data_IF_804286395019
#
_entry.id   IF_804286395019
#
_cell.length_a   1.000
_cell.length_b   1.000
_cell.length_c   1.000
_cell.angle_alpha   90.00
_cell.angle_beta   90.00
_cell.angle_gamma   90.00
#
_symmetry.space_group_name_H-M   'P 1'
#
loop_
_entity.id
_entity.type
_entity.pdbx_description
1 polymer ?
#
# COMPACT_ATOMS: atom_id res chain seq x y z
N UNK A 1 -4.53 -20.30 -16.13
CA UNK A 1 -5.03 -20.37 -14.84
C UNK A 1 -5.67 -18.94 -14.58
N UNK A 2 -7.32 -19.24 -13.70
CA UNK A 2 -8.11 -18.07 -13.52
C UNK A 2 -7.85 -18.00 -12.10
N UNK A 3 -7.70 -16.51 -12.05
CA UNK A 3 -7.21 -16.16 -10.73
C UNK A 3 -8.43 -15.89 -9.91
N UNK A 4 -9.04 -16.75 -9.07
CA UNK A 4 -10.40 -16.37 -8.10
C UNK A 4 -10.09 -15.19 -7.24
N UNK A 5 -11.13 -14.48 -7.21
CA UNK A 5 -11.18 -13.76 -6.58
C UNK A 5 -11.01 -13.62 -4.95
N UNK A 6 -9.92 -12.93 -4.09
CA UNK A 6 -9.99 -13.61 -3.02
C UNK A 6 -11.03 -12.90 -2.42
N UNK A 7 -12.06 -13.74 -1.38
CA UNK A 7 -13.70 -12.99 -0.84
C UNK A 7 -13.07 -11.63 0.08
N UNK A 8 -13.74 -10.66 0.07
CA UNK A 8 -13.53 -9.32 1.11
C UNK A 8 -14.56 -9.58 1.88
N UNK A 9 -14.56 -8.68 3.29
CA UNK A 9 -15.48 -8.43 3.78
C UNK A 9 -16.95 -8.02 3.08
N UNK A 10 -17.95 -7.98 3.47
CA UNK A 10 -18.97 -7.36 3.24
C UNK A 10 -19.04 -5.83 3.09
N UNK A 11 -19.33 -5.12 2.43
CA UNK A 11 -19.52 -3.75 1.74
C UNK A 11 -18.21 -3.36 1.51
N UNK A 12 -17.17 -4.29 1.71
CA UNK A 12 -15.38 -3.28 0.77
C UNK A 12 -15.50 -4.09 -0.56
N UNK A 13 -15.05 -2.78 -1.64
CA UNK A 13 -15.22 -2.94 -2.69
C UNK A 13 -14.30 -4.40 -3.07
N UNK A 14 -14.97 -4.74 -4.55
CA UNK A 14 -13.94 -5.68 -5.34
C UNK A 14 -12.00 -5.41 -5.21
N UNK A 15 -11.50 -6.66 -5.02
CA UNK A 15 -10.28 -6.39 -5.28
C UNK A 15 -9.80 -7.74 -5.73
N UNK A 16 -8.50 -7.57 -6.28
CA UNK A 16 -7.79 -8.66 -6.96
C UNK A 16 -6.30 -8.27 -7.07
N UNK A 17 -5.21 -9.43 -6.29
CA UNK A 17 -4.21 -9.03 -6.18
C UNK A 17 -3.67 -9.03 -7.57
N UNK A 18 -2.95 -8.53 -8.12
CA UNK A 18 -1.85 -7.85 -9.53
C UNK A 18 -0.60 -9.02 -9.44
N UNK A 19 -0.65 -9.87 -10.42
CA UNK A 19 0.37 -10.60 -10.40
C UNK A 19 1.74 -9.97 -11.24
N UNK A 20 1.96 -8.64 -11.55
CA UNK A 20 2.85 -8.14 -11.68
C UNK A 20 3.77 -7.40 -10.85
N UNK A 21 3.20 -7.72 -9.77
CA UNK A 21 3.96 -7.20 -8.46
C UNK A 21 4.33 -8.23 -7.72
N UNK A 22 4.33 -9.45 -8.50
CA UNK A 22 4.79 -10.65 -7.57
C UNK A 22 5.55 -11.18 -8.39
N UNK A 23 6.12 -11.21 -9.42
CA UNK A 23 6.35 -11.92 -10.53
C UNK A 23 7.64 -11.12 -11.13
N UNK A 24 8.41 -10.79 -10.72
CA UNK A 24 9.39 -9.97 -10.69
C UNK A 24 9.50 -9.15 -11.97
N UNK A 25 8.51 -8.66 -12.27
CA UNK A 25 8.58 -7.66 -13.47
C UNK A 25 9.52 -6.48 -13.28
N UNK A 26 10.38 -7.01 -14.44
CA UNK A 26 11.28 -5.02 -14.65
C UNK A 26 10.42 -3.90 -13.84
N UNK A 27 11.39 -3.11 -13.15
CA UNK A 27 10.21 -1.54 -13.08
C UNK A 27 9.10 -1.59 -11.86
N UNK A 28 8.82 -2.79 -11.92
CA UNK A 28 7.91 -2.70 -10.78
C UNK A 28 7.95 -2.82 -9.15
N UNK A 29 7.87 -2.37 -8.51
CA UNK A 29 8.00 -2.93 -7.30
C UNK A 29 7.06 -4.38 -6.78
N UNK A 30 7.47 -4.81 -6.08
CA UNK A 30 6.82 -6.18 -5.74
C UNK A 30 6.82 -6.77 -4.24
N UNK A 31 5.54 -6.98 -3.78
CA UNK A 31 4.96 -7.42 -2.88
C UNK A 31 5.95 -8.42 -2.31
N UNK A 32 6.29 -8.54 -0.97
CA UNK A 32 6.98 -9.49 -0.33
C UNK A 32 6.05 -10.22 0.72
N UNK A 33 4.98 -9.80 1.21
CA UNK A 33 3.79 -9.80 2.33
C UNK A 33 2.80 -10.98 1.13
N UNK A 34 1.75 -11.88 1.80
CA UNK A 34 1.43 -12.91 1.00
C UNK A 34 -0.02 -11.83 0.66
N UNK A 35 -0.52 -12.57 -0.40
CA UNK A 35 -1.26 -12.07 -0.98
C UNK A 35 -3.14 -12.00 0.03
N UNK A 36 -2.74 -12.84 0.93
CA UNK A 36 -3.97 -12.43 1.89
C UNK A 36 -4.01 -11.42 2.83
N UNK A 37 -2.24 -10.83 2.84
CA UNK A 37 -1.60 -10.18 4.01
C UNK A 37 -1.81 -8.48 2.65
N UNK A 38 -1.18 -8.48 2.11
CA UNK A 38 -1.62 -7.43 1.27
C UNK A 38 -3.36 -7.01 0.72
N UNK A 39 -4.45 -8.37 0.70
CA UNK A 39 -5.75 -8.12 1.10
C UNK A 39 -6.31 -7.60 1.67
N UNK A 40 -5.95 -7.89 3.39
CA UNK A 40 -5.93 -7.76 4.41
C UNK A 40 -5.75 -5.98 4.86
N UNK A 41 -4.41 -5.46 4.00
CA UNK A 41 -3.98 -4.25 3.73
C UNK A 41 -4.79 -3.01 3.24
N UNK A 42 -5.72 -4.02 2.30
CA UNK A 42 -6.75 -2.60 1.60
C UNK A 42 -8.03 -2.82 2.17
N UNK A 43 -8.14 -3.97 3.20
CA UNK A 43 -9.31 -3.83 4.21
C UNK A 43 -9.35 -2.87 5.07
N UNK A 44 -8.06 -2.68 6.06
CA UNK A 44 -7.84 -1.69 7.00
C UNK A 44 -7.68 -0.69 6.21
N UNK A 45 -7.52 -0.37 5.08
CA UNK A 45 -7.41 0.82 4.31
C UNK A 45 -8.88 1.61 4.21
N UNK A 46 -9.69 0.56 3.58
CA UNK A 46 -11.30 0.75 3.50
C UNK A 46 -11.82 1.22 4.76
N UNK A 47 -11.59 0.21 5.98
CA UNK A 47 -12.48 0.32 6.97
C UNK A 47 -11.60 2.04 8.07
N UNK A 48 -10.37 2.33 7.23
CA UNK A 48 -10.27 3.44 8.22
C UNK A 48 -10.06 4.83 7.44
N UNK A 49 -10.99 4.91 6.12
CA UNK A 49 -11.39 5.67 5.01
C UNK A 49 -10.31 6.55 4.66
N UNK A 50 -9.39 5.36 4.32
CA UNK A 50 -7.67 5.63 3.46
C UNK A 50 -7.41 5.49 2.07
N UNK A 51 -9.31 5.15 1.71
CA UNK A 51 -9.38 5.61 0.33
C UNK A 51 -10.01 6.57 -0.07
N UNK A 52 -9.51 7.06 -1.37
CA UNK A 52 -10.21 8.77 -1.51
C UNK A 52 -10.71 8.65 -3.35
N UNK A 53 -11.24 8.40 -3.47
CA UNK A 53 -11.99 8.69 -4.67
C UNK A 53 -11.90 7.07 -5.40
N UNK A 54 -10.77 7.25 -6.17
CA UNK A 54 -10.22 6.26 -7.17
C UNK A 54 -8.59 5.47 -6.47
N UNK A 55 -8.30 5.89 -5.45
CA UNK A 55 -6.92 5.94 -4.87
C UNK A 55 -6.57 5.84 -3.79
N UNK A 56 -6.32 5.07 -2.81
CA UNK A 56 -6.17 4.92 -1.59
C UNK A 56 -4.29 4.78 -1.54
N UNK A 57 -4.29 4.67 0.29
CA UNK A 57 -2.98 4.07 0.51
C UNK A 57 -3.43 3.36 1.96
N UNK A 58 -2.48 2.73 2.44
CA UNK A 58 -2.17 1.57 3.05
C UNK A 58 -1.16 1.13 3.81
N UNK A 59 -1.07 0.35 5.15
CA UNK A 59 0.02 -0.24 5.56
C UNK A 59 -0.52 -1.65 5.49
N UNK A 60 0.83 -2.52 5.89
CA UNK A 60 0.66 -3.94 6.79
C UNK A 60 1.17 -3.85 8.20
N UNK A 61 0.40 -4.51 8.78
CA UNK A 61 0.40 -4.41 10.34
C UNK A 61 1.05 -5.51 10.88
N UNK A 62 2.59 -5.92 11.75
CA UNK A 62 2.78 -7.05 12.74
C UNK A 62 2.94 -6.98 13.79
N UNK A 63 2.13 -7.48 14.56
CA UNK A 63 1.98 -7.60 15.76
C UNK A 63 1.54 -5.49 16.24
N UNK A 64 0.29 -5.31 15.80
CA UNK A 64 0.01 -3.95 16.09
C UNK A 64 1.31 -3.05 15.60
N UNK A 65 2.50 -2.99 14.60
CA UNK A 65 3.24 -1.71 14.36
C UNK A 65 3.09 -2.05 12.49
N UNK A 66 3.31 -0.85 12.21
CA UNK A 66 3.56 -0.78 10.80
C UNK A 66 4.75 -1.92 10.49
N UNK A 67 4.69 -2.78 9.30
CA UNK A 67 5.58 -3.49 8.91
C UNK A 67 5.94 -3.26 7.27
N UNK A 68 7.14 -4.05 6.78
CA UNK A 68 7.63 -3.89 5.04
C UNK A 68 6.65 -4.51 4.60
N UNK A 69 6.19 -3.90 3.95
CA UNK A 69 5.45 -5.41 2.98
C UNK A 69 6.09 -5.30 1.34
N UNK A 70 6.71 -4.83 1.01
CA UNK A 70 7.67 -5.58 -0.52
C UNK A 70 9.48 -4.38 -0.42
N UNK A 71 8.91 -4.58 -1.86
CA UNK A 71 10.26 -3.70 -2.47
C UNK A 71 10.20 -2.77 -3.23
N UNK A 72 10.76 -2.04 -3.42
CA UNK A 72 11.00 -1.10 -4.18
C UNK A 72 11.22 -1.41 -5.89
N UNK A 73 11.22 -0.74 -7.24
CA UNK A 73 11.16 -0.73 -8.51
C UNK A 73 12.97 -1.96 -8.88
N UNK A 74 13.62 -1.76 -7.86
CA UNK A 74 15.19 -2.55 -7.75
C UNK A 74 15.78 -3.04 -7.37
N UNK A 75 13.84 -3.69 -6.72
CA UNK A 75 13.39 -5.30 -6.08
C UNK A 75 14.47 -5.69 -4.72
N UNK A 76 14.88 -4.75 -4.47
CA UNK A 76 16.19 -4.57 -2.80
C UNK A 76 15.76 -3.59 -1.64
N UNK A 77 15.22 -2.37 -2.07
CA UNK A 77 15.31 -1.37 -1.17
C UNK A 77 13.47 -1.84 -0.75
N UNK A 78 13.30 -1.77 0.95
CA UNK A 78 12.05 -1.82 1.55
C UNK A 78 11.39 -1.06 1.14
N UNK A 79 10.23 -1.28 1.40
CA UNK A 79 9.06 -0.34 1.31
C UNK A 79 7.82 -0.80 2.53
N UNK A 80 7.10 0.12 2.73
CA UNK A 80 6.22 -0.14 4.20
C UNK A 80 4.81 0.33 3.42
N UNK A 81 4.62 1.34 2.25
CA UNK A 81 3.88 1.81 2.02
C UNK A 81 2.78 1.07 1.18
N UNK A 82 1.62 0.62 0.86
CA UNK A 82 1.03 0.36 -0.34
C UNK A 82 -0.10 1.22 -0.90
N UNK A 83 -0.04 1.18 -2.31
CA UNK A 83 -1.07 2.40 -3.11
C UNK A 83 -2.13 1.26 -3.59
N UNK A 84 -3.09 1.77 -3.97
CA UNK A 84 -4.40 0.85 -3.93
C UNK A 84 -4.48 2.11 -5.17
N UNK A 85 -5.33 1.57 -6.29
CA UNK A 85 -6.52 1.84 -7.07
C UNK A 85 -7.32 1.05 -7.70
N UNK A 86 -8.18 2.44 -8.00
CA UNK A 86 -9.59 1.81 -8.25
C UNK A 86 -9.14 1.64 -10.61
N UNK A 87 -9.38 0.49 -10.77
CA UNK A 87 -9.39 0.79 -11.89
C UNK A 87 -11.24 -0.27 -12.94
N UNK A 88 -11.85 0.74 -12.84
CA UNK A 88 -13.09 0.04 -13.28
C UNK A 88 -13.59 -1.10 -12.69
N UNK A 89 -14.14 -0.31 -11.10
CA UNK A 89 -15.23 -0.65 -10.40
C UNK A 89 -14.10 -2.00 -9.78
N UNK A 90 -12.96 -2.27 -10.07
CA UNK A 90 -12.06 -3.32 -9.47
C UNK A 90 -11.04 -2.85 -8.70
N UNK A 91 -10.62 -3.05 -7.63
CA UNK A 91 -9.12 -2.55 -6.93
C UNK A 91 -7.90 -3.25 -7.10
N UNK A 92 -6.76 -2.88 -7.15
CA UNK A 92 -5.67 -3.82 -7.03
C UNK A 92 -4.79 -2.45 -6.18
N UNK A 93 -3.83 -3.23 -5.79
CA UNK A 93 -2.42 -2.44 -5.49
C UNK A 93 -0.84 -3.11 -5.34
N UNK A 94 -0.31 -1.90 -5.01
CA UNK A 94 0.94 -2.51 -4.85
C UNK A 94 2.15 -1.57 -3.89
N UNK A 95 3.40 -2.13 -4.19
CA UNK A 95 4.28 -1.45 -2.87
C UNK A 95 4.47 -0.13 -3.50
N UNK A 96 4.49 0.84 -3.08
CA UNK A 96 4.70 2.42 -3.35
C UNK A 96 5.94 2.74 -2.67
N UNK A 97 6.97 3.25 -4.19
CA UNK A 97 8.28 3.65 -4.11
C UNK A 97 8.33 5.46 -4.04
N UNK A 98 8.19 5.93 -2.91
CA UNK A 98 7.43 7.28 -2.67
C UNK A 98 8.86 8.19 -2.85
N UNK A 99 9.72 7.05 -2.80
CA UNK A 99 11.75 8.01 -3.15
C UNK A 99 12.19 8.45 -4.91
N UNK A 100 11.20 7.44 -5.27
CA UNK A 100 11.55 7.48 -7.24
C UNK A 100 10.45 7.24 -7.83
N UNK A 101 9.15 7.93 -6.70
CA UNK A 101 7.73 8.12 -8.03
C UNK A 101 6.60 8.99 -7.25
N UNK A 102 6.61 10.23 -7.89
CA UNK A 102 6.00 11.15 -6.96
C UNK A 102 4.67 10.97 -6.63
N UNK A 103 3.88 9.82 -7.74
CA UNK A 103 2.60 9.76 -7.73
C UNK A 103 2.32 8.24 -5.98
N UNK A 104 3.70 8.03 -5.85
CA UNK A 104 3.62 7.12 -4.67
C UNK A 104 3.61 7.82 -3.66
N UNK A 105 3.85 9.32 -3.30
CA UNK A 105 3.65 9.82 -2.04
C UNK A 105 2.05 9.75 -1.79
N UNK A 106 1.88 9.25 -0.79
CA UNK A 106 0.23 9.26 0.15
C UNK A 106 -0.15 10.78 0.25
N UNK A 107 -1.20 10.71 -0.39
CA UNK A 107 -1.89 11.97 -0.34
C UNK A 107 -1.79 12.89 1.18
N UNK A 108 -1.98 14.24 1.66
CA UNK A 108 -1.73 14.84 2.65
C UNK A 108 -2.42 14.20 3.68
N UNK A 109 -3.69 14.65 2.89
CA UNK A 109 -4.99 13.83 4.25
C UNK A 109 -4.75 12.66 4.66
N UNK A 110 -4.23 12.00 3.91
CA UNK A 110 -3.73 10.08 4.83
C UNK A 110 -2.57 10.23 5.50
N UNK A 111 -1.47 11.15 5.23
CA UNK A 111 -0.39 11.16 6.01
C UNK A 111 -0.81 11.94 7.11
N UNK A 112 -1.57 13.18 7.27
CA UNK A 112 -2.44 13.44 8.80
C UNK A 112 -3.01 12.71 9.00
N UNK A 113 -3.70 11.99 8.93
CA UNK A 113 -4.23 10.75 9.87
C UNK A 113 -3.69 9.61 10.50
N UNK A 114 -2.12 9.15 9.56
CA UNK A 114 -1.73 8.66 10.34
C UNK A 114 -0.79 9.03 11.55
N UNK A 115 -0.72 10.84 11.31
CA UNK A 115 0.31 11.31 12.29
C UNK A 115 -0.83 11.15 13.38
N UNK A 116 -1.96 11.58 13.18
CA UNK A 116 -3.01 12.14 14.13
C UNK A 116 -3.69 10.73 14.86
N UNK A 117 -3.16 10.03 14.22
CA UNK A 117 -3.86 8.53 15.08
C UNK A 117 -2.20 7.58 15.45
N UNK A 118 -1.23 8.15 15.70
CA UNK A 118 -0.11 7.54 16.07
C UNK A 118 0.62 6.52 15.54
N UNK A 119 -0.20 6.50 13.83
CA UNK A 119 0.32 5.12 13.29
C UNK A 119 1.76 5.19 12.79
N UNK A 120 1.97 6.20 12.59
CA UNK A 120 3.54 6.87 12.03
C UNK A 120 4.08 7.79 12.98
N UNK A 121 5.46 7.61 13.24
CA UNK A 121 6.10 8.67 13.81
C UNK A 121 5.61 9.82 12.98
N UNK A 122 6.02 11.27 13.67
CA UNK A 122 6.08 12.57 12.73
C UNK A 122 7.39 12.88 11.78
N UNK A 123 8.67 11.80 12.20
CA UNK A 123 9.74 12.30 11.20
C UNK A 123 9.23 11.30 10.03
N UNK A 124 8.64 9.70 10.11
CA UNK A 124 8.40 9.35 9.13
C UNK A 124 7.20 9.89 8.22
N UNK A 125 6.21 10.63 8.64
CA UNK A 125 5.25 11.56 7.77
C UNK A 125 6.05 12.23 7.25
N UNK A 126 7.01 13.00 7.43
CA UNK A 126 7.13 14.72 6.98
C UNK A 126 8.39 13.98 5.84
N UNK A 127 8.95 13.25 5.75
CA UNK A 127 10.05 12.41 4.93
C UNK A 127 9.17 11.61 4.31
N UNK A 128 8.50 10.99 4.12
CA UNK A 128 7.30 10.59 3.16
C UNK A 128 6.83 11.62 2.22
N UNK A 129 6.06 12.53 2.88
CA UNK A 129 5.30 14.18 2.34
C UNK A 129 6.64 14.59 1.20
N UNK A 130 7.69 14.77 1.61
CA UNK A 130 8.84 15.52 0.78
C UNK A 130 9.68 13.79 -0.29
N UNK A 131 9.23 12.88 -0.51
CA UNK A 131 9.91 11.70 -1.36
C UNK A 131 11.17 11.21 -0.84
N UNK A 132 10.97 11.66 0.55
CA UNK A 132 13.04 11.43 1.11
C UNK A 132 13.07 9.77 1.88
N UNK A 133 14.23 9.71 1.74
CA UNK A 133 14.31 8.14 2.74
C UNK A 133 14.22 8.31 3.64
N UNK A 134 13.05 7.07 4.37
CA UNK A 134 12.39 7.30 5.48
C UNK A 134 12.31 5.41 5.98
N UNK A 135 12.56 5.02 6.90
CA UNK A 135 12.31 3.54 7.65
C UNK A 135 11.19 3.56 8.69
N UNK A 136 10.49 2.59 8.72
CA UNK A 136 9.81 2.28 10.35
C UNK A 136 10.50 2.40 11.26
#
# INVERSE_FOLDING_TARGET
>A
MAILPISVSSGVPPYLCNPLHRNRTPRKSQWTISENAELHSFEDAFNRIWLLSDIGWGLHFENNHPANLGVAQDHKTAVFVAKFVNDKNTWHGYPADHQRNNQDIPDIQIRRKWLKENILPRRTVLQLGKGQPCSL
#
